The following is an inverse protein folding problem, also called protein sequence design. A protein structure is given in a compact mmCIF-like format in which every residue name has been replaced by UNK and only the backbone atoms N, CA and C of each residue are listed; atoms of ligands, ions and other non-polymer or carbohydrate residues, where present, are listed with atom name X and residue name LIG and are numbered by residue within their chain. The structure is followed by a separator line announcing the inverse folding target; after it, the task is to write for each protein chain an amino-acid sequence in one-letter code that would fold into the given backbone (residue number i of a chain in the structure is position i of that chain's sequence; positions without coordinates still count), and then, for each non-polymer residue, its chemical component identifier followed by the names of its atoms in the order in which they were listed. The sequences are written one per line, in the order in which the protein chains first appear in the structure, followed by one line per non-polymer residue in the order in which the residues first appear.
data_IF_116420172357
#
_entry.id   IF_116420172357
#
_cell.length_a   1.000
_cell.length_b   1.000
_cell.length_c   1.000
_cell.angle_alpha   90.00
_cell.angle_beta   90.00
_cell.angle_gamma   90.00
#
_symmetry.space_group_name_H-M   'P 1'
#
loop_
_entity.id
_entity.type
_entity.pdbx_description
1 polymer ?
#
# COMPACT_ATOMS: atom_id res chain seq x y z
N UNK A 1 3.12 -26.09 16.91
CA UNK A 1 3.56 -24.75 17.95
C UNK A 1 3.91 -23.15 17.48
N UNK A 2 3.19 -22.17 17.03
CA UNK A 2 3.58 -21.27 17.07
C UNK A 2 4.38 -20.35 18.30
N UNK A 3 5.93 -20.15 17.85
CA UNK A 3 6.49 -19.40 18.59
C UNK A 3 5.75 -18.15 18.93
N UNK A 4 5.91 -17.74 19.78
CA UNK A 4 5.05 -16.56 20.57
C UNK A 4 6.05 -15.01 20.03
N UNK A 5 5.40 -14.36 19.29
CA UNK A 5 5.75 -12.84 19.03
C UNK A 5 7.20 -12.42 20.26
N UNK A 6 7.98 -12.22 20.17
CA UNK A 6 8.05 -11.53 21.16
C UNK A 6 7.91 -10.12 21.34
N UNK A 7 7.06 -9.91 22.63
CA UNK A 7 6.56 -8.34 22.82
C UNK A 7 7.54 -7.30 22.65
N UNK A 8 9.25 -7.61 23.26
CA UNK A 8 10.36 -6.71 22.79
C UNK A 8 10.32 -6.12 21.54
N UNK A 9 9.68 -7.08 20.40
CA UNK A 9 9.79 -6.21 18.83
C UNK A 9 8.57 -5.33 18.64
N UNK A 10 7.78 -5.30 19.50
CA UNK A 10 6.79 -4.39 19.37
C UNK A 10 6.92 -2.61 20.20
N UNK A 11 7.92 -2.89 21.18
CA UNK A 11 8.25 -1.79 21.89
C UNK A 11 8.57 -0.42 21.11
N UNK A 12 8.31 0.34 21.52
CA UNK A 12 8.29 1.95 20.41
C UNK A 12 10.02 2.07 21.05
N UNK A 13 10.84 1.65 21.97
CA UNK A 13 12.11 2.38 22.74
C UNK A 13 13.00 1.50 21.33
N UNK A 14 12.81 0.27 20.58
CA UNK A 14 13.33 -0.21 19.80
C UNK A 14 13.41 0.33 18.12
N UNK A 15 12.26 1.09 18.20
CA UNK A 15 12.04 2.15 16.42
C UNK A 15 12.84 3.04 16.81
N UNK A 16 13.55 3.45 17.70
CA UNK A 16 14.01 5.43 18.01
C UNK A 16 15.30 5.11 17.52
N UNK A 17 16.08 4.07 17.44
CA UNK A 17 17.19 3.73 17.17
C UNK A 17 17.11 3.42 15.01
N UNK A 18 17.49 4.81 14.35
CA UNK A 18 17.26 4.52 12.69
C UNK A 18 17.51 3.36 12.34
N UNK A 19 18.96 3.03 13.22
CA UNK A 19 19.69 1.56 11.83
C UNK A 19 18.94 0.91 11.91
N UNK A 20 18.14 0.53 13.03
CA UNK A 20 17.74 -0.81 13.03
C UNK A 20 16.15 -0.99 12.36
N UNK A 21 15.29 0.62 11.91
CA UNK A 21 14.20 0.36 11.16
C UNK A 21 14.05 -0.99 10.22
N UNK A 22 15.20 -0.76 8.71
CA UNK A 22 15.38 -1.62 8.38
C UNK A 22 14.98 -3.71 8.53
N UNK A 23 15.67 -3.71 9.62
CA UNK A 23 16.22 -5.09 9.68
C UNK A 23 14.62 -5.48 10.71
N UNK A 24 14.12 -4.73 11.62
CA UNK A 24 13.13 -4.74 12.48
C UNK A 24 11.57 -4.94 11.17
N UNK A 25 11.45 -3.85 10.31
CA UNK A 25 10.59 -4.16 9.45
C UNK A 25 10.50 -5.53 8.25
N UNK A 26 11.79 -5.69 8.08
CA UNK A 26 12.12 -7.40 7.28
C UNK A 26 11.86 -8.25 8.27
N UNK A 27 12.20 -8.44 9.43
CA UNK A 27 11.65 -9.11 10.86
C UNK A 27 9.90 -9.13 10.60
N UNK A 28 9.27 -8.11 10.89
CA UNK A 28 7.61 -7.95 11.14
C UNK A 28 7.20 -8.32 9.75
N UNK A 29 7.77 -8.49 8.78
CA UNK A 29 7.25 -8.73 7.57
C UNK A 29 7.24 -10.25 7.27
N UNK A 30 8.49 -11.14 7.74
CA UNK A 30 8.57 -12.10 8.08
C UNK A 30 7.94 -12.72 8.91
N UNK A 31 7.75 -12.59 10.10
CA UNK A 31 6.54 -12.84 10.81
C UNK A 31 4.84 -12.94 9.97
N UNK A 32 4.34 -11.75 9.62
CA UNK A 32 3.33 -11.60 8.96
C UNK A 32 3.43 -12.63 8.03
N UNK A 33 4.13 -13.65 7.14
CA UNK A 33 4.18 -14.01 5.72
C UNK A 33 4.25 -15.52 6.68
N UNK A 34 4.66 -15.72 7.39
CA UNK A 34 4.97 -17.21 7.93
C UNK A 34 4.13 -17.56 9.40
N UNK A 35 3.53 -16.82 10.35
CA UNK A 35 2.73 -16.40 10.89
C UNK A 35 1.44 -15.55 11.38
N UNK A 36 0.84 -15.61 10.20
CA UNK A 36 0.05 -14.23 10.24
C UNK A 36 -1.08 -14.58 11.71
N UNK A 37 -1.52 -15.32 11.97
CA UNK A 37 -2.28 -15.38 13.17
C UNK A 37 -1.85 -15.13 14.02
N UNK A 38 -0.72 -14.99 14.71
CA UNK A 38 -0.28 -15.18 15.96
C UNK A 38 0.52 -13.58 15.71
N UNK A 39 -0.31 -12.68 14.40
CA UNK A 39 0.24 -11.08 14.72
C UNK A 39 -1.23 -10.40 14.31
N UNK A 40 -2.69 -11.23 14.12
CA UNK A 40 -3.97 -11.42 14.68
C UNK A 40 -3.81 -10.10 15.82
N UNK A 41 -3.56 -10.65 17.66
CA UNK A 41 -3.42 -10.39 18.36
C UNK A 41 -2.98 -8.71 18.40
N UNK A 42 -1.75 -8.55 17.53
CA UNK A 42 -0.67 -7.00 17.37
C UNK A 42 -0.96 -6.52 16.87
N UNK A 43 -2.66 -6.49 15.97
CA UNK A 43 -2.54 -5.15 14.92
C UNK A 43 -2.50 -3.80 15.47
N UNK A 44 -2.95 -3.73 16.26
CA UNK A 44 -2.67 -2.29 17.26
C UNK A 44 -1.48 -1.57 17.27
N UNK A 45 -0.77 -2.51 17.64
CA UNK A 45 0.43 -2.37 18.41
C UNK A 45 1.18 -2.39 16.61
N UNK A 46 1.05 -2.82 15.48
CA UNK A 46 1.83 -3.13 14.50
C UNK A 46 1.05 -1.70 13.72
N UNK A 47 0.20 -1.50 13.61
CA UNK A 47 -0.02 0.24 13.50
C UNK A 47 0.11 1.23 13.93
N UNK A 48 0.40 1.13 15.40
CA UNK A 48 1.83 2.02 15.78
C UNK A 48 3.38 2.18 15.48
N UNK A 49 3.24 1.30 15.01
CA UNK A 49 4.62 1.32 14.50
C UNK A 49 4.37 1.52 12.49
N UNK A 50 3.50 1.48 12.00
CA UNK A 50 3.45 1.89 10.94
C UNK A 50 3.02 3.47 11.41
N UNK A 51 2.58 3.72 12.30
CA UNK A 51 2.35 5.40 12.42
C UNK A 51 3.45 6.46 12.77
N UNK A 52 4.21 5.75 13.67
CA UNK A 52 5.37 6.19 13.68
C UNK A 52 6.57 6.21 12.31
N UNK A 53 6.40 5.08 11.47
CA UNK A 53 7.43 5.14 10.13
C UNK A 53 6.82 6.19 9.47
N UNK A 54 5.51 6.37 9.40
CA UNK A 54 4.98 6.95 7.92
C UNK A 54 4.91 8.51 7.99
N UNK A 55 5.07 8.80 9.18
CA UNK A 55 5.30 9.99 9.54
C UNK A 55 6.52 10.63 9.95
N UNK A 56 7.49 9.56 9.32
CA UNK A 56 9.20 10.06 8.83
C UNK A 56 9.73 10.03 7.66
N UNK A 57 9.73 11.08 7.44
CA UNK A 57 10.67 11.03 6.35
C UNK A 57 11.74 10.35 5.53
N UNK A 58 12.61 10.00 6.22
CA UNK A 58 13.39 8.64 6.31
C UNK A 58 12.87 7.43 6.15
N UNK A 59 11.51 7.09 6.98
CA UNK A 59 11.67 5.90 7.29
C UNK A 59 10.44 5.49 6.60
N UNK A 60 8.97 6.81 5.92
CA UNK A 60 8.02 6.15 5.06
C UNK A 60 8.00 4.88 4.34
N UNK A 61 8.86 4.78 3.37
CA UNK A 61 9.20 3.53 3.01
C UNK A 61 8.69 2.44 3.52
N UNK A 62 9.10 2.47 4.59
CA UNK A 62 9.08 1.20 5.67
C UNK A 62 7.86 0.74 6.16
N UNK A 63 6.69 2.47 6.69
CA UNK A 63 5.49 2.23 6.67
C UNK A 63 4.33 1.85 5.67
N UNK A 64 4.72 2.18 4.36
CA UNK A 64 4.28 2.01 3.39
C UNK A 64 4.58 0.13 2.94
N UNK A 65 5.90 -0.49 3.03
CA UNK A 65 6.14 -1.87 3.26
C UNK A 65 5.45 -2.38 4.03
N UNK A 66 5.19 -2.11 5.48
CA UNK A 66 5.19 -2.50 6.66
C UNK A 66 3.01 -3.17 6.16
N UNK A 67 2.56 -1.63 5.74
CA UNK A 67 0.96 -1.85 5.85
C UNK A 67 0.48 -2.63 4.71
N UNK A 68 1.95 -2.91 3.56
CA UNK A 68 1.06 -3.57 2.41
C UNK A 68 1.36 -5.01 2.62
N UNK A 69 2.40 -5.52 3.47
CA UNK A 69 2.36 -6.97 4.59
C UNK A 69 1.49 -7.18 5.33
N UNK A 70 0.91 -6.10 6.10
CA UNK A 70 -0.56 -6.42 6.86
C UNK A 70 -1.86 -7.07 5.94
N UNK A 71 -1.67 -6.07 4.86
CA UNK A 71 -2.99 -5.72 4.10
C UNK A 71 -2.82 -7.45 3.29
N UNK A 72 -1.40 -7.99 2.90
CA UNK A 72 -1.54 -8.98 2.11
C UNK A 72 -1.73 -10.42 3.13
N UNK A 73 -1.31 -10.15 4.55
CA UNK A 73 -1.09 -11.47 5.09
C UNK A 73 -2.46 -11.61 6.20
N UNK A 74 -2.88 -10.23 7.03
CA UNK A 74 -3.72 -10.68 8.05
C UNK A 74 -5.18 -10.82 7.36
N UNK A 75 -6.18 -11.22 8.22
CA UNK A 75 -7.61 -11.10 7.50
C UNK A 75 -7.91 -10.25 7.63
N UNK A 76 -8.98 -9.69 6.33
CA UNK A 76 -9.49 -8.76 5.69
C UNK A 76 -9.90 -7.71 6.93
N UNK A 77 -10.84 -8.63 7.74
CA UNK A 77 -11.86 -7.97 9.31
C UNK A 77 -11.07 -7.53 10.23
N UNK A 78 -9.59 -7.89 10.42
CA UNK A 78 -8.49 -7.83 11.12
C UNK A 78 -8.03 -5.52 10.80
N UNK A 79 -7.88 -6.06 10.07
CA UNK A 79 -7.61 -4.57 9.48
C UNK A 79 -8.60 -3.68 9.20
N UNK A 80 -9.69 -4.10 8.24
CA UNK A 80 -10.97 -3.06 7.84
C UNK A 80 -11.01 -1.93 8.69
N UNK A 81 -11.62 -1.93 10.21
CA UNK A 81 -11.79 -1.40 11.59
C UNK A 81 -10.89 -0.03 11.41
N UNK A 82 -9.79 -0.38 10.72
CA UNK A 82 -8.60 0.81 10.76
C UNK A 82 -8.02 1.60 9.79
N UNK A 83 -9.02 0.97 8.41
CA UNK A 83 -8.59 1.61 7.04
C UNK A 83 -8.69 3.18 7.02
N UNK A 84 -9.90 3.79 7.75
CA UNK A 84 -9.80 5.07 7.73
C UNK A 84 -9.01 5.60 8.22
N UNK A 85 -8.68 5.59 9.71
CA UNK A 85 -7.98 6.47 10.32
C UNK A 85 -6.08 6.27 9.60
N UNK A 86 -5.79 5.10 9.04
CA UNK A 86 -4.44 4.40 8.35
C UNK A 86 -4.67 5.53 7.30
N UNK A 87 -5.49 5.50 6.17
CA UNK A 87 -5.54 6.28 5.14
C UNK A 87 -5.28 7.65 5.40
N UNK A 88 -6.35 7.85 6.39
CA UNK A 88 -6.13 9.87 6.68
C UNK A 88 -4.66 9.93 6.71
N UNK A 89 -4.33 9.59 7.83
CA UNK A 89 -2.18 9.71 7.97
C UNK A 89 -1.80 9.79 6.99
N UNK A 90 -1.68 8.77 5.95
CA UNK A 90 -1.11 8.87 4.63
C UNK A 90 -1.94 10.16 3.66
N UNK A 91 -2.36 9.90 4.03
CA UNK A 91 -3.17 11.37 2.76
C UNK A 91 -2.54 12.99 3.20
N UNK A 92 -3.46 12.88 4.81
CA UNK A 92 -2.35 14.07 5.13
C UNK A 92 -1.00 13.97 4.68
N UNK A 93 -0.31 13.08 5.00
CA UNK A 93 1.35 13.50 4.94
C UNK A 93 1.32 13.86 2.83
N UNK A 94 0.22 13.08 2.18
CA UNK A 94 0.64 13.12 0.80
C UNK A 94 0.52 14.78 0.14
N UNK A 95 -0.81 15.26 1.12
CA UNK A 95 -1.32 16.83 0.82
C UNK A 95 -0.07 17.95 1.70
N UNK A 96 0.30 17.53 2.62
CA UNK A 96 1.19 18.64 3.64
C UNK A 96 2.54 18.45 3.09
N UNK A 97 3.36 17.26 3.03
CA UNK A 97 4.39 17.06 2.96
C UNK A 97 5.27 16.14 1.86
N UNK A 98 4.64 16.26 0.61
CA UNK A 98 4.64 15.27 -0.27
C UNK A 98 6.41 15.54 -0.86
N UNK A 99 7.00 14.40 -0.84
CA UNK A 99 8.43 14.31 -1.72
C UNK A 99 8.07 13.22 -2.92
N UNK A 100 8.33 13.58 -4.01
CA UNK A 100 8.85 12.75 -4.84
C UNK A 100 8.70 11.19 -4.62
N UNK A 101 9.38 11.17 -3.40
CA UNK A 101 9.60 9.68 -3.80
C UNK A 101 8.33 8.86 -2.64
N UNK A 102 7.45 9.59 -1.83
CA UNK A 102 6.71 9.35 -0.89
C UNK A 102 5.78 9.33 -2.08
N UNK A 103 5.14 10.26 -2.89
CA UNK A 103 4.49 9.85 -4.15
C UNK A 103 4.45 8.42 -5.13
N UNK A 104 5.58 8.22 -5.12
CA UNK A 104 6.18 6.73 -5.72
C UNK A 104 5.56 6.19 -5.11
N UNK A 105 5.76 5.73 -3.51
CA UNK A 105 5.69 5.09 -2.74
C UNK A 105 4.09 4.79 -2.37
N UNK A 106 3.69 5.80 -2.61
CA UNK A 106 2.00 5.57 -2.20
C UNK A 106 1.63 5.40 -3.73
N UNK A 107 1.74 5.55 -4.88
CA UNK A 107 1.20 4.93 -5.99
C UNK A 107 1.84 3.76 -5.78
N UNK A 108 2.63 2.84 -5.71
CA UNK A 108 3.21 1.69 -5.37
C UNK A 108 1.99 0.78 -4.69
N UNK A 109 1.91 1.56 -3.36
CA UNK A 109 1.25 0.76 -2.32
C UNK A 109 -0.52 1.27 -2.67
N UNK A 110 -1.32 1.99 -3.42
CA UNK A 110 -2.04 1.45 -4.16
C UNK A 110 -2.35 0.49 -5.09
N UNK A 111 -1.43 0.28 -5.69
CA UNK A 111 -1.46 -0.57 -6.70
C UNK A 111 -1.33 -2.39 -6.38
N UNK A 112 -0.44 -2.26 -5.14
CA UNK A 112 -0.23 -3.22 -4.23
C UNK A 112 -1.63 -3.34 -3.25
N UNK A 113 -2.54 -2.91 -3.06
CA UNK A 113 -4.09 -2.64 -2.42
C UNK A 113 -4.70 -2.94 -2.73
N UNK A 114 -4.69 -2.65 -4.05
CA UNK A 114 -5.36 -3.23 -5.16
C UNK A 114 -5.23 -4.70 -5.63
N UNK A 115 -4.28 -5.23 -5.68
CA UNK A 115 -3.26 -6.20 -5.92
C UNK A 115 -3.84 -7.56 -4.96
N UNK A 116 -4.62 -6.94 -3.61
CA UNK A 116 -4.57 -7.68 -2.22
C UNK A 116 -5.57 -9.63 -3.07
N UNK A 117 -4.82 -10.36 -2.79
CA UNK A 117 -5.42 -11.85 -3.60
C UNK A 117 -6.77 -12.22 -2.58
N UNK A 118 -7.99 -10.93 -2.77
CA UNK A 118 -9.34 -11.51 -1.83
C UNK A 118 -10.57 -11.37 -2.59
N UNK A 119 -11.39 -12.02 -2.89
CA UNK A 119 -12.79 -11.40 -4.19
C UNK A 119 -13.36 -10.42 -3.28
N UNK A 120 -13.52 -9.33 -4.64
CA UNK A 120 -14.56 -8.15 -4.21
C UNK A 120 -13.13 -7.47 -3.61
N UNK A 121 -12.07 -7.81 -3.45
CA UNK A 121 -10.85 -6.73 -2.65
C UNK A 121 -10.46 -5.12 -3.54
N UNK A 122 -10.42 -4.79 -5.43
CA UNK A 122 -10.54 -4.06 -5.29
C UNK A 122 -11.78 -2.84 -5.65
N UNK A 123 -13.02 -3.13 -5.38
CA UNK A 123 -13.62 -2.52 -4.70
C UNK A 123 -14.38 -2.22 -3.17
N UNK A 124 -13.64 -3.24 -2.30
CA UNK A 124 -13.03 -2.66 -0.95
C UNK A 124 -12.01 -1.56 -0.90
N UNK A 125 -10.89 -1.19 -2.02
CA UNK A 125 -10.12 -0.64 -1.86
C UNK A 125 -10.57 1.35 -2.26
N UNK A 126 -11.20 1.13 -3.84
CA UNK A 126 -12.38 2.05 -4.00
C UNK A 126 -13.51 2.78 -2.51
N UNK A 127 -14.22 1.63 -2.01
CA UNK A 127 -14.81 2.29 -0.96
C UNK A 127 -13.91 3.19 0.10
N UNK A 128 -12.62 1.93 0.36
CA UNK A 128 -12.30 2.61 1.62
C UNK A 128 -10.80 3.87 1.39
N UNK A 129 -11.03 4.27 0.43
CA UNK A 129 -10.55 5.73 -0.16
C UNK A 129 -11.45 6.80 -0.44
N UNK A 130 -12.77 6.47 -1.20
CA UNK A 130 -14.18 7.21 -0.60
C UNK A 130 -14.56 7.26 0.20
N UNK A 131 -14.07 6.88 1.63
CA UNK A 131 -15.04 6.72 2.84
C UNK A 131 -14.04 7.28 3.78
N UNK A 132 -12.82 7.72 3.24
CA UNK A 132 -11.95 8.96 3.78
C UNK A 132 -12.92 10.38 3.32
N UNK A 133 -13.05 10.54 2.19
CA UNK A 133 -13.49 11.61 1.18
C UNK A 133 -14.14 11.36 0.00
N UNK A 134 -15.73 11.46 -0.12
CA UNK A 134 -16.00 10.96 -1.22
C UNK A 134 -15.41 11.75 -2.94
N UNK A 135 -15.53 10.60 -3.60
CA UNK A 135 -14.91 11.15 -5.35
C UNK A 135 -13.09 10.92 -4.49
N UNK A 136 -12.34 10.80 -3.55
CA UNK A 136 -11.05 10.80 -3.64
C UNK A 136 -10.43 9.67 -4.61
N UNK A 137 -11.41 8.20 -4.60
CA UNK A 137 -10.34 7.60 -4.88
C UNK A 137 -10.20 7.70 -6.44
N UNK A 138 -11.16 8.33 -7.34
CA UNK A 138 -10.67 8.79 -8.70
C UNK A 138 -9.78 9.90 -9.15
N UNK A 139 -9.98 10.66 -7.68
CA UNK A 139 -8.66 11.90 -8.00
C UNK A 139 -7.12 11.58 -7.81
N UNK A 140 -6.85 10.29 -6.64
CA UNK A 140 -5.53 10.16 -6.42
C UNK A 140 -5.27 8.84 -7.48
N UNK A 141 -6.23 8.43 -8.08
CA UNK A 141 -5.69 7.90 -9.55
C UNK A 141 -5.30 8.54 -10.51
N UNK A 142 -6.04 9.27 -10.93
CA UNK A 142 -5.82 10.68 -12.12
C UNK A 142 -4.24 11.41 -11.84
N UNK A 143 -4.56 11.96 -10.67
CA UNK A 143 -3.45 12.89 -10.22
C UNK A 143 -2.42 12.64 -9.73
N UNK A 144 -2.30 11.46 -8.80
CA UNK A 144 -0.75 10.63 -8.10
C UNK A 144 -0.66 9.72 -9.16
N UNK A 145 -1.54 8.41 -8.37
CA UNK A 145 -0.86 7.28 -9.13
C UNK A 145 -0.18 6.45 -10.85
N UNK A 146 -1.18 7.52 -11.51
CA UNK A 146 -1.21 7.11 -13.34
C UNK A 146 0.20 8.05 -13.05
N UNK A 147 0.33 9.57 -12.92
CA UNK A 147 1.25 10.14 -13.25
C UNK A 147 2.44 10.01 -12.39
N UNK A 148 2.83 9.43 -11.57
CA UNK A 148 3.76 8.49 -10.90
C UNK A 148 4.31 6.99 -11.20
N UNK A 149 3.59 6.09 -12.36
CA UNK A 149 3.54 5.12 -12.33
C UNK A 149 4.91 5.07 -13.00
N UNK A 150 5.41 6.10 -14.04
CA UNK A 150 6.39 6.35 -14.75
C UNK A 150 7.76 6.08 -14.47
N UNK A 151 7.43 6.62 -13.29
CA UNK A 151 9.20 7.06 -12.37
C UNK A 151 8.86 6.07 -11.87
N UNK A 152 8.18 4.75 -11.38
CA UNK A 152 8.53 3.46 -10.44
C UNK A 152 9.98 2.72 -11.39
N UNK A 153 10.59 2.23 -10.37
CA UNK A 153 11.92 1.17 -10.45
C UNK A 153 11.65 0.11 -11.09
N UNK A 154 12.49 -0.43 -11.90
CA UNK A 154 11.72 -1.71 -12.98
C UNK A 154 11.56 -3.10 -12.22
N UNK A 155 12.23 -2.83 -10.52
CA UNK A 155 11.69 -3.82 -9.77
C UNK A 155 10.15 -4.06 -8.79
N UNK A 156 9.67 -2.89 -9.15
CA UNK A 156 8.11 -2.32 -8.77
C UNK A 156 7.28 -2.80 -9.85
N UNK A 157 7.84 -2.45 -11.13
CA UNK A 157 6.46 -2.74 -12.36
C UNK A 157 5.58 -3.93 -12.06
N UNK A 158 5.97 -5.27 -11.92
CA UNK A 158 5.15 -6.52 -11.56
C UNK A 158 4.41 -5.51 -10.95
N UNK A 159 4.45 -5.36 -9.39
CA UNK A 159 3.53 -5.26 -8.23
C UNK A 159 2.22 -4.10 -8.66
N UNK A 160 3.07 -3.19 -9.26
CA UNK A 160 1.99 -2.23 -10.35
C UNK A 160 1.15 -2.77 -11.05
N UNK A 161 1.20 -2.99 -11.99
CA UNK A 161 0.96 -3.80 -13.87
C UNK A 161 0.02 -4.64 -12.65
N UNK A 162 0.17 -5.71 -11.86
CA UNK A 162 -0.95 -6.83 -11.11
C UNK A 162 -1.91 -5.96 -10.76
N UNK A 163 -1.88 -4.81 -9.64
CA UNK A 163 -2.53 -4.26 -8.98
C UNK A 163 -3.54 -3.53 -9.45
N UNK A 164 -2.95 -2.57 -10.72
CA UNK A 164 -3.48 -1.79 -11.75
C UNK A 164 -4.50 -3.11 -12.75
N UNK A 165 -4.14 -4.06 -12.89
CA UNK A 165 -5.16 -4.61 -14.61
C UNK A 165 -5.77 -5.76 -13.10
N UNK A 166 -5.70 -5.63 -12.07
CA UNK A 166 -7.16 -6.11 -10.99
C UNK A 166 -8.10 -5.00 -10.43
N UNK A 167 -7.59 -4.17 -10.43
CA UNK A 167 -8.55 -2.77 -10.48
C UNK A 167 -8.96 -2.70 -11.41
N UNK A 168 -8.86 -2.84 -13.28
CA UNK A 168 -9.23 -2.49 -13.83
C UNK A 168 -10.42 -3.44 -14.43
N UNK A 169 -10.03 -4.93 -14.03
CA UNK A 169 -10.93 -5.80 -14.48
C UNK A 169 -11.68 -6.69 -13.53
N UNK A 170 -11.54 -6.42 -12.39
CA UNK A 170 -12.44 -6.79 -11.10
C UNK A 170 -13.22 -5.92 -10.73
N UNK A 171 -13.01 -4.86 -10.31
CA UNK A 171 -13.72 -3.33 -9.76
C UNK A 171 -15.04 -3.46 -10.85
N UNK A 172 -16.26 -3.60 -10.26
CA UNK A 172 -17.73 -3.25 -10.88
C UNK A 172 -17.15 -1.22 -10.44
N UNK A 173 -17.11 -0.86 -9.78
CA UNK A 173 -16.73 0.40 -9.79
C UNK A 173 -16.15 1.00 -11.16
N UNK A 174 -15.13 0.40 -11.47
CA UNK A 174 -14.40 0.97 -12.41
C UNK A 174 -15.29 0.81 -13.82
N UNK A 175 -16.51 0.66 -14.46
CA UNK A 175 -17.19 0.51 -15.38
C UNK A 175 -18.64 1.41 -14.88
N UNK A 176 -18.41 2.29 -13.91
CA UNK A 176 -19.62 3.39 -13.38
C UNK A 176 -18.69 4.66 -13.46
N UNK A 177 -19.80 5.86 -14.01
CA UNK A 177 -19.34 7.15 -13.68
C UNK A 177 -19.21 7.41 -12.18
N UNK A 178 -18.16 7.48 -11.87
CA UNK A 178 -16.96 8.71 -12.20
C UNK A 178 -15.98 8.19 -12.08
N UNK A 179 -15.81 6.83 -11.94
CA UNK A 179 -14.69 5.98 -12.22
C UNK A 179 -14.26 5.75 -13.64
N UNK A 180 -15.03 5.36 -13.97
CA UNK A 180 -15.38 4.96 -15.38
C UNK A 180 -14.27 5.79 -16.69
N UNK A 181 -14.05 7.05 -15.89
CA UNK A 181 -13.46 7.87 -16.56
C UNK A 181 -11.84 7.70 -16.22
N UNK A 182 -11.44 6.79 -15.50
CA UNK A 182 -10.28 6.67 -14.62
C UNK A 182 -9.49 5.77 -15.86
N UNK A 183 -10.90 4.70 -16.61
CA UNK A 183 -10.45 3.50 -16.78
C UNK A 183 -8.95 3.52 -17.64
N UNK A 184 -9.03 4.33 -18.85
CA UNK A 184 -8.34 4.60 -20.20
C UNK A 184 -6.78 4.84 -19.47
N UNK A 185 -7.02 6.28 -18.81
CA UNK A 185 -5.69 6.69 -18.51
C UNK A 185 -4.55 5.52 -17.61
N UNK A 186 -5.83 4.77 -16.84
CA UNK A 186 -4.90 3.74 -15.99
C UNK A 186 -4.13 2.35 -16.81
N UNK A 187 -5.01 2.28 -17.52
CA UNK A 187 -4.44 1.09 -18.81
C UNK A 187 -2.92 1.93 -19.65
N UNK A 188 -3.54 2.98 -20.26
CA UNK A 188 -2.36 3.42 -20.89
C UNK A 188 -1.02 3.26 -19.91
N UNK A 189 -1.04 3.76 -18.75
CA UNK A 189 0.28 3.53 -17.45
C UNK A 189 0.57 2.11 -17.86
N UNK A 190 -0.76 1.22 -17.37
CA UNK A 190 0.34 -0.19 -17.49
C UNK A 190 1.06 -0.39 -19.24
N UNK A 191 0.33 -0.11 -19.79
CA UNK A 191 0.88 -0.30 -21.52
C UNK A 191 1.86 0.04 -21.30
N UNK A 192 2.39 1.23 -20.94
CA UNK A 192 3.65 2.33 -20.95
C UNK A 192 4.68 1.36 -19.83
N UNK A 193 4.70 0.37 -19.11
CA UNK A 193 5.23 0.21 -18.16
C UNK A 193 6.11 -1.67 -19.10
N UNK A 194 4.68 -2.11 -19.21
CA UNK A 194 5.34 -3.01 -20.16
C UNK A 194 5.89 -2.97 -21.55
N UNK A 195 5.88 -1.79 -21.69
CA UNK A 195 6.28 -1.13 -22.81
C UNK A 195 8.24 -1.37 -22.90
N UNK A 196 8.59 -0.39 -21.40
CA UNK A 196 9.77 -0.23 -21.05
C UNK A 196 10.31 -1.85 -20.46
N UNK A 197 9.94 -2.89 -20.17
CA UNK A 197 10.12 -3.61 -19.64
C UNK A 197 10.55 -4.79 -20.56
N UNK A 198 9.48 -4.73 -22.15
CA UNK A 198 10.11 -5.41 -23.70
C UNK A 198 11.09 -4.59 -24.30
N UNK A 199 11.52 -3.19 -23.64
CA UNK A 199 12.52 -2.89 -24.43
C UNK A 199 14.34 -3.22 -24.05
N UNK A 200 14.73 -3.36 -25.44
CA UNK A 200 15.92 -4.22 -25.32
C UNK A 200 17.12 -3.37 -24.48
N UNK A 201 17.63 -4.07 -23.19
CA UNK A 201 18.47 -3.55 -22.10
C UNK A 201 20.01 -3.24 -22.93
N UNK A 202 19.90 -2.19 -23.89
CA UNK A 202 21.37 -1.79 -24.39
C UNK A 202 22.70 -2.24 -23.72
#
# INVERSE_FOLDING_TARGET
ASAPLPPPLLMPALWEQRGNVPALVRLLRAYLAYAPEAMVPHVQALLGVYQKLISSRLNDVYGFELLTAMLRQLPADTVAPYMQPVLTLMLTRLQSSKTERFSQHFALFFAAFCGVQQPGYPDAVVKAFDGVQAGLFPQLLQNVVVPDAAKLAARQHFVFVAGMVRLLTESSAMFVQPYAACWTPAFTAVLRILEKVQAPQD
#
